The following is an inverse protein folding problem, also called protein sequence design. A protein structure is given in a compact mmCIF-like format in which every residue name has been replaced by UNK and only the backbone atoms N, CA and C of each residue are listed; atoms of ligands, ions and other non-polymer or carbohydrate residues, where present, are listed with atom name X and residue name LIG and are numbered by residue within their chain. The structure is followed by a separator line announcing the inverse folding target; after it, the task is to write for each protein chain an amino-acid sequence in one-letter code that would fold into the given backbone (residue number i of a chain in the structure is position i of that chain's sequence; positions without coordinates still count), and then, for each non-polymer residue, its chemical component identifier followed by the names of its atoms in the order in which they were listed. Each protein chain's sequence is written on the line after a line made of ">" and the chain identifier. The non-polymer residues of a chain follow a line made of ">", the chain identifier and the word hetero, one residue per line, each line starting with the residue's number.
data_IF_304768710337
#
_entry.id   IF_304768710337
#
_cell.length_a   1.000
_cell.length_b   1.000
_cell.length_c   1.000
_cell.angle_alpha   90.00
_cell.angle_beta   90.00
_cell.angle_gamma   90.00
#
_symmetry.space_group_name_H-M   'P 1'
#
loop_
_entity.id
_entity.type
_entity.pdbx_description
1 polymer ?
#
# COMPACT_ATOMS: atom_id res chain seq x y z
N UNK A 1 -35.34 -7.08 30.38
CA UNK A 1 -35.64 -7.89 29.34
C UNK A 1 -37.26 -8.18 29.10
N UNK A 2 -37.61 -8.05 28.38
CA UNK A 2 -38.97 -8.06 28.04
C UNK A 2 -39.03 -9.48 28.27
N UNK A 3 -40.32 -10.20 28.77
CA UNK A 3 -41.22 -11.39 28.93
C UNK A 3 -40.97 -12.48 27.48
N UNK A 4 -40.50 -13.44 27.63
CA UNK A 4 -40.09 -14.15 26.62
C UNK A 4 -39.49 -13.55 25.24
N UNK A 5 -38.53 -13.33 25.89
CA UNK A 5 -36.70 -12.69 25.12
C UNK A 5 -35.68 -12.95 25.98
N UNK A 6 -35.04 -13.47 24.79
CA UNK A 6 -33.84 -14.48 25.22
C UNK A 6 -32.29 -13.09 25.49
N UNK A 7 -31.25 -13.32 26.13
CA UNK A 7 -30.18 -12.48 26.05
C UNK A 7 -29.46 -13.31 24.92
N UNK A 8 -28.61 -12.01 23.46
CA UNK A 8 -28.05 -12.19 22.66
C UNK A 8 -26.47 -12.78 23.02
N UNK A 9 -26.01 -13.54 22.23
CA UNK A 9 -24.62 -14.21 22.38
C UNK A 9 -24.46 -14.55 20.86
N UNK A 10 -22.95 -14.37 20.77
CA UNK A 10 -22.38 -14.77 19.58
C UNK A 10 -23.09 -16.46 19.07
N UNK A 11 -23.58 -17.02 19.51
CA UNK A 11 -24.41 -18.84 19.24
C UNK A 11 -25.82 -18.20 18.85
N UNK A 12 -26.14 -17.18 19.30
CA UNK A 12 -27.92 -17.21 18.97
C UNK A 12 -28.42 -16.05 18.05
N UNK A 13 -27.28 -15.77 17.77
CA UNK A 13 -28.22 -14.98 16.64
C UNK A 13 -28.70 -15.16 15.66
N UNK A 14 -29.30 -14.67 14.88
CA UNK A 14 -29.46 -14.88 13.26
C UNK A 14 -28.73 -14.70 12.58
N UNK A 15 -27.98 -15.12 12.07
CA UNK A 15 -27.34 -15.12 10.38
C UNK A 15 -28.24 -13.79 9.51
N UNK A 16 -27.05 -13.49 9.02
CA UNK A 16 -27.33 -12.18 7.97
C UNK A 16 -26.11 -12.08 7.21
N UNK A 17 -26.25 -12.26 6.12
CA UNK A 17 -25.15 -12.02 5.33
C UNK A 17 -25.12 -11.14 4.24
N UNK A 18 -24.20 -10.79 3.54
CA UNK A 18 -24.16 -9.98 2.74
C UNK A 18 -25.14 -9.62 1.41
N UNK A 19 -25.13 -11.37 0.64
CA UNK A 19 -26.56 -10.62 0.41
C UNK A 19 -28.11 -10.31 0.92
N UNK A 20 -28.27 -11.04 1.71
CA UNK A 20 -29.51 -10.18 2.69
C UNK A 20 -29.66 -9.41 3.04
N UNK A 21 -28.27 -8.73 3.17
CA UNK A 21 -28.03 -7.05 3.24
C UNK A 21 -28.81 -6.10 1.83
N UNK A 22 -27.63 -6.88 1.06
CA UNK A 22 -27.70 -6.30 -0.44
C UNK A 22 -29.27 -6.34 -0.90
N UNK A 23 -30.06 -7.23 -0.41
CA UNK A 23 -31.69 -7.47 -0.98
C UNK A 23 -32.39 -6.32 -0.04
N UNK A 24 -32.06 -6.28 0.68
CA UNK A 24 -33.32 -5.63 1.95
C UNK A 24 -32.76 -3.96 1.23
N UNK A 25 -31.69 -3.28 1.56
CA UNK A 25 -31.04 -2.08 0.83
C UNK A 25 -32.21 -1.95 -0.34
N UNK A 26 -31.82 -3.03 -1.31
CA UNK A 26 -32.14 -2.68 -2.65
C UNK A 26 -33.83 -2.80 -3.18
N UNK A 27 -34.71 -3.43 -1.77
CA UNK A 27 -36.46 -3.31 -1.79
C UNK A 27 -37.02 -2.06 -0.97
N UNK A 28 -36.19 -1.53 -0.04
CA UNK A 28 -36.50 -0.96 0.54
C UNK A 28 -36.33 0.55 0.50
N UNK A 29 -37.42 1.56 -0.11
CA UNK A 29 -37.30 2.61 -0.41
C UNK A 29 -36.37 3.60 0.79
N UNK A 30 -36.77 3.31 1.81
CA UNK A 30 -36.84 4.14 3.10
C UNK A 30 -35.13 4.28 3.29
N UNK A 31 -34.21 3.40 2.82
CA UNK A 31 -32.61 3.46 2.73
C UNK A 31 -32.53 3.97 1.54
N UNK A 32 -32.89 4.12 0.03
CA UNK A 32 -32.57 4.05 -0.66
C UNK A 32 -32.52 5.46 -0.83
N UNK A 33 -33.01 6.78 -0.18
CA UNK A 33 -33.05 8.07 -0.46
C UNK A 33 -31.42 8.53 -0.72
N UNK A 34 -31.29 9.73 -1.61
CA UNK A 34 -29.47 10.40 -1.84
C UNK A 34 -29.21 10.69 -0.40
N UNK A 35 -29.91 10.93 0.53
CA UNK A 35 -29.00 11.39 2.03
C UNK A 35 -28.88 10.36 2.67
N UNK A 36 -28.92 9.13 2.48
CA UNK A 36 -28.72 7.96 2.83
C UNK A 36 -27.92 6.96 1.90
N UNK A 37 -27.41 7.67 0.68
CA UNK A 37 -26.38 6.75 -0.31
C UNK A 37 -25.54 7.70 0.24
N UNK A 38 -25.26 8.56 0.50
CA UNK A 38 -23.50 9.29 1.04
C UNK A 38 -22.76 8.90 2.55
N UNK A 39 -21.83 9.58 2.83
CA UNK A 39 -21.09 9.58 3.98
C UNK A 39 -21.53 8.93 5.14
N UNK A 40 -22.87 9.30 5.39
CA UNK A 40 -23.49 8.65 7.04
C UNK A 40 -23.50 7.32 7.00
N UNK A 41 -23.94 6.79 6.04
CA UNK A 41 -24.31 5.10 6.01
C UNK A 41 -23.11 4.75 6.01
N UNK A 42 -21.89 5.03 5.20
CA UNK A 42 -20.22 5.01 5.48
C UNK A 42 -19.62 5.25 6.94
N UNK A 43 -20.09 6.10 7.70
CA UNK A 43 -19.88 6.29 8.85
C UNK A 43 -20.68 5.62 10.11
N UNK A 44 -21.82 5.18 9.95
CA UNK A 44 -22.84 4.24 10.72
C UNK A 44 -22.75 2.84 10.93
N UNK A 45 -22.00 2.47 9.73
CA UNK A 45 -21.54 0.93 9.64
C UNK A 45 -20.12 1.14 9.99
N UNK A 46 -19.31 1.84 10.53
CA UNK A 46 -18.04 1.53 10.76
C UNK A 46 -18.10 0.62 11.97
N UNK A 47 -17.47 -0.57 12.44
CA UNK A 47 -17.35 -1.07 13.71
C UNK A 47 -17.01 -0.14 15.03
N UNK A 48 -16.46 0.51 14.85
CA UNK A 48 -16.13 1.37 16.21
C UNK A 48 -17.08 2.30 16.79
N UNK A 49 -18.06 2.96 15.57
CA UNK A 49 -19.56 3.28 15.93
C UNK A 49 -20.46 2.03 16.21
N UNK A 50 -20.56 1.01 16.00
CA UNK A 50 -21.65 0.38 16.28
C UNK A 50 -21.31 -0.29 17.32
N UNK A 51 -20.17 -0.86 18.19
CA UNK A 51 -19.76 -1.35 19.04
C UNK A 51 -19.89 -0.67 20.02
N UNK A 52 -19.63 0.90 20.06
CA UNK A 52 -19.90 1.83 21.16
C UNK A 52 -21.36 2.10 21.30
N UNK A 53 -21.71 2.62 20.50
CA UNK A 53 -23.14 2.90 20.60
C UNK A 53 -24.60 1.64 20.98
N UNK A 54 -24.08 0.35 20.60
CA UNK A 54 -25.32 -0.59 20.64
C UNK A 54 -24.83 -1.03 22.13
N UNK A 55 -26.20 -0.82 22.54
CA UNK A 55 -26.25 -1.49 24.42
C UNK A 55 -26.47 -2.78 24.34
N UNK A 56 -27.38 -3.35 25.33
CA UNK A 56 -27.83 -4.62 25.66
C UNK A 56 -28.79 -5.21 24.50
N UNK A 57 -28.47 -6.32 24.13
CA UNK A 57 -28.94 -7.01 23.10
C UNK A 57 -30.13 -8.04 23.46
N UNK A 58 -31.65 -8.39 22.97
CA UNK A 58 -32.28 -9.45 23.42
C UNK A 58 -32.85 -9.77 21.93
N UNK A 59 -33.06 -11.49 21.86
CA UNK A 59 -33.66 -11.51 20.59
C UNK A 59 -34.91 -12.73 20.86
N UNK A 60 -36.05 -13.08 20.33
CA UNK A 60 -36.96 -13.88 20.67
C UNK A 60 -37.58 -14.15 19.55
N UNK A 61 -37.50 -15.87 19.38
CA UNK A 61 -37.51 -16.98 18.33
C UNK A 61 -39.25 -17.34 18.38
N UNK A 62 -40.11 -17.15 17.16
CA UNK A 62 -41.39 -17.61 17.04
C UNK A 62 -41.57 -18.25 15.64
N UNK A 63 -41.92 -19.59 15.51
CA UNK A 63 -41.72 -19.93 14.18
C UNK A 63 -40.51 -19.96 13.44
N UNK A 64 -40.59 -19.48 11.68
CA UNK A 64 -40.01 -19.01 11.38
C UNK A 64 -38.95 -17.88 11.76
N UNK A 65 -39.63 -16.89 12.51
CA UNK A 65 -39.19 -15.62 12.69
C UNK A 65 -38.17 -15.31 13.63
N UNK A 66 -37.27 -14.56 13.68
CA UNK A 66 -36.19 -13.85 15.17
C UNK A 66 -36.44 -12.62 14.64
N UNK A 67 -37.07 -12.17 15.72
CA UNK A 67 -37.22 -10.64 16.27
C UNK A 67 -35.93 -10.29 17.41
N UNK A 68 -35.13 -9.40 17.16
CA UNK A 68 -33.88 -8.81 17.46
C UNK A 68 -33.92 -7.49 18.22
N UNK A 69 -33.95 -7.45 19.19
CA UNK A 69 -33.84 -5.73 19.85
C UNK A 69 -32.92 -5.45 20.88
N UNK A 70 -32.76 -4.19 20.49
CA UNK A 70 -31.28 -3.36 21.18
C UNK A 70 -31.97 -2.02 21.61
N UNK A 71 -30.86 -1.51 22.71
CA UNK A 71 -31.22 -0.13 22.75
C UNK A 71 -29.72 0.28 22.51
N UNK A 72 -29.74 1.92 21.37
CA UNK A 72 -29.01 2.24 20.70
C UNK A 72 -28.40 3.98 21.40
N UNK A 73 -27.46 4.23 21.87
CA UNK A 73 -26.44 5.43 22.42
C UNK A 73 -26.86 6.57 21.67
N UNK A 74 -27.23 7.86 21.50
CA UNK A 74 -27.26 8.61 20.79
C UNK A 74 -25.76 9.47 20.57
N UNK A 75 -24.90 9.60 19.14
CA UNK A 75 -24.03 9.98 19.18
C UNK A 75 -23.59 11.46 20.00
N UNK A 76 -24.64 12.36 19.66
CA UNK A 76 -24.65 13.77 20.13
C UNK A 76 -24.54 13.85 22.06
N UNK A 77 -25.29 13.25 22.26
CA UNK A 77 -25.87 12.93 24.03
C UNK A 77 -25.90 11.76 24.87
N UNK A 78 -24.55 11.94 24.54
CA UNK A 78 -24.14 10.52 25.50
C UNK A 78 -25.08 10.38 27.22
N UNK A 79 -25.74 11.28 27.48
CA UNK A 79 -26.46 11.09 29.03
C UNK A 79 -28.25 11.26 28.07
N UNK A 80 -28.64 11.21 27.14
CA UNK A 80 -29.73 11.29 26.68
C UNK A 80 -30.48 10.00 26.91
N UNK A 81 -31.48 9.70 26.68
CA UNK A 81 -32.66 8.23 26.72
C UNK A 81 -32.15 7.55 25.04
N UNK A 82 -31.87 6.25 25.80
CA UNK A 82 -31.87 5.30 24.82
C UNK A 82 -32.59 4.82 23.72
N UNK A 83 -32.24 5.12 22.27
CA UNK A 83 -33.18 4.36 21.18
C UNK A 83 -33.14 3.22 21.10
N UNK A 84 -34.16 2.60 21.41
CA UNK A 84 -35.47 1.28 21.03
C UNK A 84 -34.53 0.91 19.08
N UNK A 85 -34.43 0.18 19.14
CA UNK A 85 -34.58 -0.88 17.47
C UNK A 85 -34.79 -1.94 17.92
N UNK A 86 -35.28 -2.30 16.80
CA UNK A 86 -36.06 -4.29 16.32
C UNK A 86 -35.67 -4.01 14.83
N UNK A 87 -34.76 -5.70 14.86
CA UNK A 87 -34.88 -6.17 13.35
C UNK A 87 -35.81 -7.35 13.37
N UNK A 88 -36.24 -7.57 12.84
CA UNK A 88 -37.20 -8.90 12.25
C UNK A 88 -36.18 -9.72 11.29
N UNK A 89 -35.63 -10.85 11.36
CA UNK A 89 -35.37 -12.05 10.33
C UNK A 89 -36.59 -13.04 9.74
N UNK A 90 -36.25 -13.70 9.05
CA UNK A 90 -37.06 -14.92 8.41
C UNK A 90 -35.54 -15.74 8.10
N UNK A 91 -35.65 -16.87 9.44
CA UNK A 91 -34.48 -17.83 9.47
C UNK A 91 -34.70 -18.37 8.17
N UNK A 92 -35.85 -19.05 7.70
CA UNK A 92 -35.99 -19.99 6.94
C UNK A 92 -35.95 -19.45 5.24
N UNK A 93 -36.30 -18.34 5.22
CA UNK A 93 -36.17 -17.38 3.97
C UNK A 93 -34.81 -16.87 3.10
N UNK A 94 -33.95 -16.95 4.39
CA UNK A 94 -32.94 -15.81 4.47
C UNK A 94 -33.33 -14.54 4.05
N UNK A 95 -34.06 -13.80 4.90
CA UNK A 95 -34.71 -12.61 4.67
C UNK A 95 -34.69 -11.35 5.39
N UNK A 96 -34.73 -10.55 5.83
CA UNK A 96 -34.33 -9.35 6.58
C UNK A 96 -35.75 -8.86 6.13
N UNK A 97 -37.10 -8.94 7.26
CA UNK A 97 -37.88 -8.31 6.80
C UNK A 97 -38.28 -6.65 7.28
N UNK A 98 -37.70 -6.29 8.17
CA UNK A 98 -37.74 -5.36 8.65
C UNK A 98 -36.84 -4.70 9.84
N UNK A 99 -36.40 -2.97 9.62
CA UNK A 99 -35.20 -2.86 11.05
C UNK A 99 -35.91 -1.45 10.95
N UNK A 100 -36.07 -1.25 12.63
CA UNK A 100 -36.83 -0.27 12.80
C UNK A 100 -36.51 0.57 14.19
N UNK A 101 -36.37 1.57 14.53
CA UNK A 101 -36.27 2.30 15.68
C UNK A 101 -37.10 3.14 15.69
N UNK A 102 -37.54 3.18 17.14
CA UNK A 102 -39.02 3.66 18.16
C UNK A 102 -38.71 5.22 18.03
N UNK A 103 -37.88 5.23 18.63
CA UNK A 103 -37.41 6.26 19.97
C UNK A 103 -36.88 7.87 18.72
N UNK A 104 -36.58 7.70 17.60
CA UNK A 104 -35.93 8.44 16.81
C UNK A 104 -36.64 9.22 15.54
N UNK A 105 -36.14 10.50 15.85
CA UNK A 105 -37.85 11.55 15.25
C UNK A 105 -37.19 11.03 13.50
N UNK A 106 -36.40 10.47 12.84
CA UNK A 106 -36.29 9.97 11.44
C UNK A 106 -36.55 8.65 11.40
N UNK A 107 -37.26 8.19 12.42
CA UNK A 107 -37.88 6.57 11.99
C UNK A 107 -38.91 5.98 11.38
N UNK A 108 -38.98 7.51 10.46
CA UNK A 108 -39.93 6.75 9.47
C UNK A 108 -39.66 6.60 7.71
N UNK A 109 -37.82 7.24 8.17
CA UNK A 109 -37.52 7.20 6.98
C UNK A 109 -35.84 6.57 6.69
N UNK A 110 -35.69 5.62 7.57
CA UNK A 110 -34.62 4.83 7.59
C UNK A 110 -33.66 5.23 8.40
N UNK A 111 -33.19 5.64 9.54
CA UNK A 111 -32.69 5.96 10.49
C UNK A 111 -31.08 5.61 10.66
N UNK A 112 -30.31 6.59 10.94
CA UNK A 112 -28.93 6.02 11.34
C UNK A 112 -28.74 4.95 12.09
N UNK A 113 -29.53 5.10 13.15
CA UNK A 113 -29.87 3.92 14.41
C UNK A 113 -29.96 2.66 13.88
N UNK A 114 -31.05 2.29 12.91
CA UNK A 114 -31.55 1.23 12.61
C UNK A 114 -30.10 0.72 11.48
N UNK A 115 -29.66 1.20 10.55
CA UNK A 115 -28.60 0.64 9.92
C UNK A 115 -27.44 0.54 10.86
N UNK A 116 -27.22 1.25 11.83
CA UNK A 116 -25.72 1.04 12.83
C UNK A 116 -26.63 -0.76 13.57
N UNK A 117 -27.56 -0.76 13.77
CA UNK A 117 -27.88 -2.20 14.31
C UNK A 117 -27.74 -2.71 13.58
N UNK A 118 -28.33 -2.97 12.01
CA UNK A 118 -28.48 -4.08 11.14
C UNK A 118 -26.90 -4.80 11.17
N UNK A 119 -26.38 -3.82 10.33
CA UNK A 119 -24.79 -3.85 10.25
C UNK A 119 -23.52 -4.40 11.69
N UNK A 120 -24.46 -4.09 12.94
CA UNK A 120 -23.76 -4.72 13.82
C UNK A 120 -24.56 -6.65 14.50
N UNK A 121 -25.38 -6.50 13.84
CA UNK A 121 -26.15 -7.73 13.31
C UNK A 121 -25.56 -8.77 12.54
N UNK A 122 -25.29 -8.38 11.72
CA UNK A 122 -24.56 -8.68 10.26
C UNK A 122 -22.66 -9.19 10.78
N UNK A 123 -21.81 -8.10 11.84
CA UNK A 123 -20.84 -8.73 11.96
C UNK A 123 -20.20 -9.62 13.01
N UNK A 124 -21.62 -9.45 14.11
CA UNK A 124 -21.51 -10.57 15.02
C UNK A 124 -22.56 -11.99 14.53
N UNK A 125 -22.96 -11.95 13.66
CA UNK A 125 -23.34 -13.38 13.15
C UNK A 125 -22.52 -13.72 12.22
N UNK A 126 -21.50 -13.20 11.79
CA UNK A 126 -20.29 -13.76 11.19
C UNK A 126 -18.86 -13.88 11.76
N UNK A 127 -18.83 -13.75 13.17
CA UNK A 127 -17.99 -13.90 14.40
C UNK A 127 -18.13 -15.24 14.63
N UNK A 128 -17.04 -16.45 14.76
CA UNK A 128 -16.74 -17.35 15.01
C UNK A 128 -17.36 -17.89 15.97
N UNK A 129 -17.96 -19.37 16.37
CA UNK A 129 -18.61 -19.23 17.85
C UNK A 129 -17.04 -19.78 18.84
N UNK A 130 -17.28 -19.10 20.55
CA UNK A 130 -16.30 -19.44 20.96
C UNK A 130 -15.68 -20.93 21.15
N UNK A 131 -16.53 -21.72 20.98
CA UNK A 131 -15.66 -23.42 21.10
C UNK A 131 -15.31 -23.55 19.80
N UNK A 132 -15.07 -23.00 18.45
CA UNK A 132 -14.59 -22.87 17.15
C UNK A 132 -13.19 -22.22 17.07
N UNK A 133 -12.89 -21.42 18.45
CA UNK A 133 -11.70 -20.97 17.93
C UNK A 133 -10.63 -21.83 18.88
N UNK A 134 -9.76 -22.17 17.89
CA UNK A 134 -8.90 -23.32 17.93
C UNK A 134 -8.00 -22.95 19.23
N UNK A 135 -8.07 -23.96 20.36
CA UNK A 135 -6.92 -23.61 21.60
C UNK A 135 -5.63 -23.40 21.26
N UNK A 136 -5.33 -21.83 21.29
CA UNK A 136 -3.58 -21.25 20.74
C UNK A 136 -3.60 -21.10 22.27
N UNK A 137 -3.03 -21.57 23.14
CA UNK A 137 -1.98 -20.62 24.04
C UNK A 137 -1.61 -19.45 23.38
N UNK A 138 -2.27 -18.32 23.60
CA UNK A 138 -1.83 -16.76 22.90
C UNK A 138 -1.06 -16.89 24.10
N UNK A 139 0.48 -16.61 23.21
CA UNK A 139 1.53 -15.77 23.82
C UNK A 139 1.24 -14.29 24.56
N UNK A 140 1.85 -14.26 25.23
CA UNK A 140 1.34 -12.99 26.51
C UNK A 140 1.34 -11.56 25.61
N UNK A 141 0.42 -10.67 25.72
CA UNK A 141 0.79 -8.96 25.14
C UNK A 141 1.57 -8.55 25.10
N UNK A 142 2.82 -8.73 26.34
CA UNK A 142 3.84 -8.65 26.27
C UNK A 142 4.91 -9.02 25.06
N UNK A 143 4.69 -10.33 24.60
CA UNK A 143 5.70 -10.76 23.11
C UNK A 143 5.13 -9.87 22.10
N UNK A 144 3.82 -8.90 21.90
CA UNK A 144 3.64 -8.61 20.87
C UNK A 144 4.37 -7.63 20.91
N UNK A 145 4.95 -6.92 21.71
CA UNK A 145 5.84 -5.65 22.07
C UNK A 145 6.86 -5.70 21.50
N UNK A 146 6.49 -5.36 19.45
CA UNK A 146 8.21 -5.62 18.71
C UNK A 146 7.18 -6.00 17.40
N UNK A 147 6.53 -6.05 17.26
CA UNK A 147 5.48 -6.51 16.00
C UNK A 147 4.75 -5.32 16.02
N UNK A 148 4.83 -3.66 15.43
CA UNK A 148 4.48 -3.26 14.61
C UNK A 148 4.36 -3.16 13.23
N UNK A 149 2.99 -3.74 12.76
CA UNK A 149 2.93 -4.37 11.54
C UNK A 149 2.89 -2.85 10.67
N UNK A 150 4.20 -3.11 10.24
CA UNK A 150 4.70 -2.13 9.26
C UNK A 150 4.16 -2.12 7.81
N UNK A 151 3.33 -2.92 7.37
CA UNK A 151 2.83 -3.55 5.74
C UNK A 151 1.60 -4.12 6.12
N UNK A 152 0.87 -4.63 5.45
CA UNK A 152 -0.19 -5.44 5.49
C UNK A 152 0.05 -6.31 3.70
N UNK A 153 0.00 -7.52 3.50
CA UNK A 153 0.10 -7.74 2.64
C UNK A 153 -1.86 -8.14 1.77
N UNK A 154 -1.58 -8.34 0.43
CA UNK A 154 -2.87 -8.42 -0.26
C UNK A 154 -3.53 -10.15 0.10
N UNK A 155 -2.87 -11.08 0.91
CA UNK A 155 -3.16 -12.23 1.48
C UNK A 155 -3.57 -11.67 2.94
N UNK A 156 -2.95 -10.56 3.47
CA UNK A 156 -3.29 -10.82 5.19
C UNK A 156 -4.76 -9.82 4.72
N UNK A 157 -4.76 -9.02 3.93
CA UNK A 157 -6.16 -8.62 3.80
C UNK A 157 -7.25 -9.35 3.26
N UNK A 158 -7.84 -10.41 2.93
CA UNK A 158 -8.21 -11.84 2.65
C UNK A 158 -8.20 -13.08 3.11
N UNK A 159 -8.85 -13.27 4.17
CA UNK A 159 -8.60 -14.59 4.68
C UNK A 159 -9.30 -15.93 3.94
N UNK A 160 -9.81 -15.09 2.10
CA UNK A 160 -10.56 -15.99 1.33
C UNK A 160 -9.37 -16.60 0.67
N UNK A 161 -9.03 -17.97 1.08
CA UNK A 161 -8.44 -18.36 -0.84
C UNK A 161 -8.92 -18.14 -1.81
N UNK A 162 -8.38 -17.47 -2.70
CA UNK A 162 -9.24 -17.51 -3.87
C UNK A 162 -9.57 -18.66 -4.70
N UNK A 163 -10.32 -19.08 -4.91
CA UNK A 163 -11.33 -20.44 -5.55
C UNK A 163 -10.75 -19.59 -7.27
N UNK A 164 -9.43 -20.53 -7.78
CA UNK A 164 -9.46 -20.16 -9.36
C UNK A 164 -10.89 -20.60 -9.95
N UNK A 165 -11.73 -20.21 -10.71
CA UNK A 165 -12.68 -20.72 -11.49
C UNK A 165 -12.04 -21.85 -12.51
N UNK A 166 -12.30 -23.30 -12.49
CA UNK A 166 -11.26 -24.17 -13.09
C UNK A 166 -11.72 -24.48 -14.67
N UNK A 167 -12.50 -23.37 -15.31
CA UNK A 167 -12.30 -23.15 -16.35
C UNK A 167 -11.59 -21.32 -16.89
N UNK A 168 -10.83 -21.37 -17.68
CA UNK A 168 -9.84 -20.26 -17.76
C UNK A 168 -10.62 -19.34 -19.39
N UNK A 169 -11.82 -20.45 -20.00
CA UNK A 169 -12.42 -20.02 -20.96
C UNK A 169 -12.57 -18.33 -21.46
N UNK A 170 -13.20 -17.87 -20.23
CA UNK A 170 -13.90 -16.61 -20.40
C UNK A 170 -12.68 -15.40 -20.09
N UNK A 171 -11.56 -15.84 -19.38
CA UNK A 171 -10.43 -14.92 -19.56
C UNK A 171 -10.05 -14.82 -20.57
N UNK A 172 -9.44 -16.31 -21.59
CA UNK A 172 -8.96 -16.53 -22.92
C UNK A 172 -9.60 -15.85 -23.95
N UNK A 173 -11.12 -15.61 -23.93
CA UNK A 173 -11.93 -14.85 -24.60
C UNK A 173 -12.15 -13.37 -24.49
N UNK A 174 -12.10 -12.95 -23.13
CA UNK A 174 -11.34 -11.91 -23.37
C UNK A 174 -10.62 -11.29 -23.52
N UNK A 175 -9.17 -12.06 -23.71
CA UNK A 175 -7.72 -11.60 -24.11
C UNK A 175 -7.89 -11.26 -25.75
N UNK A 176 -8.62 -12.70 -25.89
CA UNK A 176 -8.99 -12.36 -27.56
C UNK A 176 -9.49 -10.92 -28.17
N UNK A 177 -10.64 -10.89 -27.59
CA UNK A 177 -11.38 -10.08 -27.94
C UNK A 177 -10.80 -8.54 -27.42
N UNK A 178 -10.30 -8.17 -26.27
CA UNK A 178 -9.34 -7.20 -25.93
C UNK A 178 -8.17 -6.88 -27.19
N UNK A 179 -7.28 -7.85 -27.30
CA UNK A 179 -6.86 -8.09 -28.72
C UNK A 179 -7.21 -7.55 -30.00
N UNK A 180 -8.34 -7.91 -30.49
CA UNK A 180 -9.25 -7.63 -31.43
C UNK A 180 -9.46 -6.27 -31.48
N UNK A 181 -9.89 -5.63 -30.53
CA UNK A 181 -10.63 -4.05 -30.05
C UNK A 181 -9.12 -3.16 -30.03
N UNK A 182 -8.08 -3.60 -29.89
CA UNK A 182 -6.61 -3.25 -29.34
C UNK A 182 -6.98 -2.10 -27.56
N UNK A 183 -7.70 -2.92 -26.87
CA UNK A 183 -7.65 -2.51 -25.89
C UNK A 183 -6.39 -1.80 -24.76
N UNK A 184 -6.10 -0.59 -24.82
CA UNK A 184 -4.96 -0.30 -24.71
C UNK A 184 -5.05 0.40 -22.71
N UNK A 185 -6.26 -0.07 -22.22
CA UNK A 185 -6.48 0.67 -20.82
C UNK A 185 -7.63 -0.59 -19.74
N UNK A 186 -6.70 -1.25 -19.76
CA UNK A 186 -7.19 -2.43 -18.89
C UNK A 186 -6.15 -3.47 -17.38
N UNK A 187 -6.50 -2.94 -16.51
CA UNK A 187 -5.45 -3.52 -15.55
C UNK A 187 -5.58 -5.42 -15.50
N UNK A 188 -6.67 -5.90 -16.22
CA UNK A 188 -6.12 -7.09 -16.87
C UNK A 188 -5.32 -7.46 -17.35
N UNK A 189 -5.23 -6.66 -18.61
CA UNK A 189 -4.21 -6.88 -19.69
C UNK A 189 -2.80 -6.55 -19.28
N UNK A 190 -2.83 -6.13 -18.04
CA UNK A 190 -1.55 -5.05 -17.61
C UNK A 190 -0.24 -5.86 -17.31
N UNK A 191 -1.10 -7.07 -16.49
CA UNK A 191 0.19 -8.15 -16.26
C UNK A 191 0.02 -9.52 -17.33
N UNK A 192 -0.31 -9.48 -18.28
CA UNK A 192 -0.18 -10.14 -19.64
C UNK A 192 0.79 -10.28 -20.04
N UNK A 193 1.74 -11.52 -20.97
CA UNK A 193 3.12 -11.15 -22.01
C UNK A 193 2.92 -10.70 -23.00
N UNK A 194 2.30 -10.52 -23.75
CA UNK A 194 1.93 -9.93 -24.99
C UNK A 194 1.32 -8.36 -24.94
N UNK A 195 1.09 -7.69 -23.78
CA UNK A 195 0.68 -6.86 -23.56
C UNK A 195 1.80 -5.94 -22.61
N UNK A 196 2.22 -4.79 -23.32
CA UNK A 196 3.19 -4.03 -22.73
C UNK A 196 2.57 -3.04 -23.15
N UNK A 197 1.90 -1.83 -21.93
CA UNK A 197 1.41 -0.61 -22.44
C UNK A 197 2.53 0.58 -23.07
N UNK A 198 3.75 0.09 -23.03
CA UNK A 198 4.75 0.30 -23.62
C UNK A 198 6.10 -0.44 -23.51
N UNK A 199 7.35 -0.44 -24.44
CA UNK A 199 8.56 -1.16 -24.36
C UNK A 199 9.39 -0.64 -23.18
N UNK A 200 8.92 0.35 -22.50
CA UNK A 200 9.59 1.17 -20.89
C UNK A 200 8.74 0.47 -19.78
N UNK A 201 7.83 -0.25 -20.21
CA UNK A 201 6.56 -0.95 -18.97
C UNK A 201 7.49 -2.43 -19.12
N UNK A 202 7.54 -2.77 -20.33
CA UNK A 202 8.14 -4.26 -20.66
C UNK A 202 9.69 -4.76 -20.30
N UNK A 203 10.49 -3.82 -19.56
CA UNK A 203 10.87 -4.09 -18.91
C UNK A 203 11.25 -3.78 -17.02
N UNK A 204 10.06 -3.86 -16.68
CA UNK A 204 9.77 -4.03 -15.13
C UNK A 204 10.03 -5.70 -14.92
N UNK A 205 10.47 -5.55 -13.35
CA UNK A 205 10.66 -7.17 -13.20
C UNK A 205 9.52 -7.87 -12.85
N UNK A 206 8.72 -7.35 -13.04
CA UNK A 206 7.48 -8.42 -12.73
C UNK A 206 7.41 -8.88 -14.48
N UNK A 207 7.51 -8.18 -15.32
CA UNK A 207 7.32 -8.01 -16.71
C UNK A 207 7.74 -9.13 -17.01
N UNK A 208 9.09 -8.79 -16.84
CA UNK A 208 10.78 -9.59 -17.50
C UNK A 208 10.64 -11.12 -16.37
N UNK A 209 10.65 -11.07 -15.43
CA UNK A 209 10.18 -12.60 -14.96
C UNK A 209 9.09 -13.17 -14.99
N UNK A 210 7.43 -12.71 -15.52
CA UNK A 210 6.80 -13.31 -16.03
C UNK A 210 6.67 -13.76 -17.65
N UNK A 211 7.68 -13.06 -18.22
CA UNK A 211 8.17 -13.34 -20.00
C UNK A 211 8.72 -14.76 -20.21
N UNK A 212 9.66 -14.59 -19.26
CA UNK A 212 10.60 -15.72 -19.20
C UNK A 212 10.81 -17.13 -18.36
N UNK A 213 9.97 -16.49 -16.93
CA UNK A 213 9.53 -17.92 -16.36
C UNK A 213 10.73 -18.72 -15.93
N UNK A 214 12.02 -17.92 -15.67
CA UNK A 214 13.22 -18.78 -16.10
C UNK A 214 13.24 -18.94 -14.34
N UNK A 215 13.82 -20.45 -14.23
CA UNK A 215 13.48 -20.80 -12.33
C UNK A 215 15.33 -20.21 -12.12
N UNK A 216 16.70 -20.34 -12.89
CA UNK A 216 17.76 -20.38 -12.80
C UNK A 216 17.89 -18.84 -12.88
N UNK A 217 18.41 -18.09 -11.71
CA UNK A 217 18.71 -16.54 -11.63
C UNK A 217 19.55 -16.14 -13.08
N UNK A 218 20.68 -16.83 -13.36
CA UNK A 218 22.18 -16.52 -14.23
C UNK A 218 21.27 -16.73 -15.47
N UNK A 219 20.49 -17.52 -15.63
CA UNK A 219 19.72 -17.34 -16.98
C UNK A 219 19.28 -16.41 -17.36
N UNK A 220 17.98 -16.36 -16.11
CA UNK A 220 17.20 -15.44 -16.53
C UNK A 220 17.89 -14.17 -16.36
N UNK A 221 19.35 -14.02 -16.51
CA UNK A 221 19.72 -12.43 -16.15
C UNK A 221 20.25 -12.28 -17.53
N UNK A 222 20.69 -13.37 -18.58
CA UNK A 222 21.46 -13.58 -19.72
C UNK A 222 20.67 -13.15 -20.64
N UNK A 223 19.23 -13.15 -20.54
CA UNK A 223 18.16 -13.32 -21.54
C UNK A 223 17.57 -11.59 -21.25
N UNK A 224 17.85 -11.12 -20.50
CA UNK A 224 18.11 -9.58 -20.36
C UNK A 224 18.43 -8.61 -20.90
N UNK A 225 17.83 -8.22 -22.21
CA UNK A 225 18.64 -6.58 -23.04
C UNK A 225 18.31 -5.87 -22.30
N UNK A 226 19.06 -4.53 -21.98
CA UNK A 226 18.24 -3.36 -21.75
C UNK A 226 19.30 -2.49 -22.32
N UNK A 227 19.03 -2.07 -23.52
CA UNK A 227 19.73 -1.05 -24.83
C UNK A 227 19.94 0.23 -23.85
N UNK A 228 20.97 1.34 -24.24
CA UNK A 228 21.22 2.44 -23.65
C UNK A 228 19.93 3.26 -24.20
N UNK A 229 19.39 3.26 -25.26
CA UNK A 229 18.71 3.81 -26.08
C UNK A 229 17.13 3.79 -24.93
N UNK A 230 17.08 2.52 -24.58
CA UNK A 230 15.95 2.30 -23.68
C UNK A 230 16.37 2.46 -22.56
N UNK A 231 17.30 2.83 -21.41
CA UNK A 231 17.81 3.19 -20.13
C UNK A 231 17.56 5.04 -20.60
N UNK A 232 17.56 5.82 -21.22
CA UNK A 232 17.43 6.80 -21.81
C UNK A 232 16.23 6.78 -22.04
N UNK A 233 15.28 6.63 -22.52
CA UNK A 233 13.76 6.41 -22.66
C UNK A 233 13.05 6.52 -21.32
N UNK A 234 13.55 5.71 -20.16
CA UNK A 234 13.04 5.25 -18.98
C UNK A 234 13.68 6.32 -17.93
N UNK A 235 14.41 6.83 -18.20
CA UNK A 235 14.70 8.24 -17.74
C UNK A 235 14.14 9.75 -17.91
N UNK A 236 13.49 9.59 -19.04
CA UNK A 236 13.19 10.67 -19.66
C UNK A 236 11.58 10.82 -19.07
N UNK A 237 10.96 9.26 -19.33
CA UNK A 237 9.58 8.82 -18.88
C UNK A 237 9.22 9.12 -17.13
N UNK A 238 10.72 9.10 -16.79
CA UNK A 238 10.31 8.97 -15.13
C UNK A 238 10.83 10.57 -14.74
N UNK A 239 10.80 11.28 -14.75
CA UNK A 239 11.67 12.61 -14.49
C UNK A 239 11.05 13.17 -13.51
N UNK A 240 9.41 12.98 -13.60
CA UNK A 240 8.95 13.04 -12.78
C UNK A 240 8.60 12.51 -11.31
N UNK A 241 9.34 11.36 -11.18
CA UNK A 241 9.65 10.82 -9.88
C UNK A 241 8.72 9.86 -9.44
N UNK A 242 8.11 10.42 -8.48
CA UNK A 242 6.88 10.64 -7.31
C UNK A 242 5.87 10.44 -7.95
N UNK A 243 5.87 11.44 -9.03
CA UNK A 243 4.56 11.53 -9.79
C UNK A 243 4.32 10.69 -10.96
N UNK A 244 5.08 9.17 -11.54
CA UNK A 244 5.14 8.79 -12.34
C UNK A 244 4.71 7.28 -11.88
N UNK A 245 3.63 6.85 -12.51
CA UNK A 245 3.64 5.13 -11.95
C UNK A 245 4.61 4.46 -12.75
N UNK A 246 5.19 4.79 -13.77
CA UNK A 246 6.38 4.18 -14.35
C UNK A 246 7.86 3.73 -13.98
N UNK A 247 7.51 5.11 -12.87
CA UNK A 247 8.85 5.15 -11.66
C UNK A 247 8.68 3.92 -10.70
N UNK A 248 7.49 3.87 -10.00
CA UNK A 248 7.13 2.87 -9.14
C UNK A 248 7.06 1.53 -9.59
N UNK A 249 6.77 1.49 -10.58
CA UNK A 249 7.12 0.25 -11.65
C UNK A 249 8.08 -0.21 -12.18
N UNK A 250 8.94 0.48 -12.18
CA UNK A 250 10.66 0.19 -12.68
C UNK A 250 11.62 -0.29 -11.71
N UNK A 251 10.91 0.54 -10.28
CA UNK A 251 11.22 0.29 -9.04
C UNK A 251 10.91 -0.92 -8.26
N UNK A 252 9.69 -1.83 -8.51
CA UNK A 252 9.54 -3.07 -8.19
C UNK A 252 10.37 -4.42 -8.83
N UNK A 253 10.65 -4.78 -7.29
CA UNK A 253 11.92 -6.54 -7.57
C UNK A 253 13.47 -5.00 -7.40
N UNK A 254 13.73 -4.21 -8.06
CA UNK A 254 14.94 -3.59 -7.89
C UNK A 254 15.29 -2.99 -6.83
N UNK A 255 16.69 -3.56 -6.65
CA UNK A 255 17.77 -2.69 -5.69
C UNK A 255 17.81 -1.52 -5.92
N UNK A 256 17.23 -0.04 -5.03
CA UNK A 256 17.82 1.22 -5.52
C UNK A 256 18.44 1.64 -4.86
N UNK A 257 19.36 2.68 -5.36
CA UNK A 257 20.57 3.38 -4.31
C UNK A 257 20.00 3.94 -2.84
N UNK A 258 19.14 4.50 -2.78
CA UNK A 258 18.29 4.69 -1.50
C UNK A 258 18.37 3.58 -0.20
N UNK A 259 18.46 2.49 -0.90
CA UNK A 259 18.23 1.62 0.02
C UNK A 259 19.18 0.34 -0.19
N UNK A 260 20.20 0.84 -0.98
CA UNK A 260 21.79 -0.31 -1.46
C UNK A 260 22.08 -0.21 -0.28
N UNK A 261 22.66 0.61 0.62
CA UNK A 261 23.14 0.94 1.63
C UNK A 261 22.28 -0.47 3.43
N UNK A 262 21.33 -0.40 3.13
CA UNK A 262 20.75 -1.32 4.30
C UNK A 262 20.33 -2.78 3.53
N UNK A 263 20.47 -2.78 2.44
CA UNK A 263 20.59 -4.60 1.29
C UNK A 263 22.11 -4.91 1.81
N UNK A 264 23.19 -3.89 1.43
CA UNK A 264 24.82 -4.24 1.69
C UNK A 264 25.24 -5.31 3.08
N UNK A 265 23.99 -4.41 4.38
CA UNK A 265 24.42 -5.02 5.32
C UNK A 265 23.36 -5.73 5.94
N UNK A 266 22.63 -6.13 5.02
CA UNK A 266 21.59 -6.97 5.33
C UNK A 266 21.72 -8.64 5.29
N UNK A 267 21.44 -9.51 6.68
CA UNK A 267 21.58 -10.62 6.70
C UNK A 267 20.62 -11.44 7.14
N UNK A 268 19.34 -10.82 6.88
CA UNK A 268 18.42 -11.83 7.21
C UNK A 268 17.98 -11.90 5.53
N UNK A 269 17.00 -13.20 5.28
CA UNK A 269 16.36 -13.37 4.03
C UNK A 269 14.94 -12.96 3.93
N UNK A 270 14.22 -12.63 4.97
CA UNK A 270 12.89 -12.12 5.21
C UNK A 270 12.80 -10.59 6.13
N UNK A 271 12.03 -10.44 5.77
CA UNK A 271 11.46 -9.17 6.42
C UNK A 271 11.05 -7.98 5.96
N UNK A 272 10.95 -6.22 6.29
CA UNK A 272 10.62 -5.40 5.93
C UNK A 272 11.21 -4.87 5.03
N UNK A 273 12.82 -5.03 4.90
CA UNK A 273 13.89 -4.81 3.77
C UNK A 273 12.85 -5.11 2.43
N UNK A 274 13.25 -6.43 2.26
CA UNK A 274 12.31 -7.43 1.16
C UNK A 274 10.96 -6.94 1.19
N UNK A 275 10.12 -6.58 1.54
CA UNK A 275 8.53 -6.88 1.44
C UNK A 275 9.16 -5.16 0.88
N UNK A 276 10.07 -4.06 0.76
CA UNK A 276 10.15 -2.35 0.58
C UNK A 276 10.61 -2.83 -1.05
N UNK A 277 11.47 -3.53 -1.14
CA UNK A 277 11.97 -4.20 -2.41
C UNK A 277 10.79 -4.62 -3.53
N UNK A 278 10.13 -5.12 -3.02
CA UNK A 278 8.52 -5.83 -3.33
C UNK A 278 7.58 -4.93 -3.37
N UNK A 279 7.55 -3.21 -3.58
CA UNK A 279 6.44 -2.60 -3.43
C UNK A 279 5.93 -2.15 -2.03
N UNK A 280 6.10 -2.96 -1.18
CA UNK A 280 6.06 -2.39 -0.20
C UNK A 280 5.60 -1.06 0.46
N UNK A 281 4.68 -0.54 0.83
CA UNK A 281 4.46 1.10 1.04
C UNK A 281 5.18 1.71 2.60
N UNK A 282 5.69 1.99 2.81
CA UNK A 282 5.23 3.07 4.54
C UNK A 282 5.15 4.00 4.68
N UNK A 283 4.16 4.45 5.24
CA UNK A 283 3.10 5.94 5.59
C UNK A 283 4.88 7.33 5.44
N UNK A 284 3.95 8.17 4.75
CA UNK A 284 4.79 9.47 4.20
C UNK A 284 4.69 10.08 5.44
N UNK A 285 6.03 10.18 5.82
CA UNK A 285 6.56 11.27 6.88
C UNK A 285 6.67 12.59 6.91
N UNK A 286 6.88 13.10 8.00
CA UNK A 286 6.67 14.77 7.06
C UNK A 286 8.06 14.84 6.83
N UNK A 287 9.00 14.48 7.28
CA UNK A 287 10.48 14.85 6.59
C UNK A 287 10.02 14.32 4.94
N UNK A 288 9.80 13.44 4.57
CA UNK A 288 9.39 13.11 3.30
C UNK A 288 8.47 14.17 2.30
N UNK A 289 7.42 14.78 3.20
CA UNK A 289 6.48 15.43 2.45
C UNK A 289 7.43 17.30 2.22
N UNK A 290 8.10 17.41 3.67
CA UNK A 290 8.97 18.58 3.57
C UNK A 290 9.97 18.28 1.99
N UNK A 291 10.63 16.98 2.04
CA UNK A 291 11.80 17.30 1.08
C UNK A 291 10.89 17.43 -0.36
N UNK A 292 10.19 16.71 -0.30
CA UNK A 292 9.02 16.89 -1.90
C UNK A 292 8.38 18.38 -2.16
N UNK A 293 8.26 19.08 -1.12
CA UNK A 293 7.24 20.74 -1.41
C UNK A 293 8.92 20.93 -1.51
N UNK A 294 10.07 21.39 -1.35
CA UNK A 294 11.40 22.02 -1.03
C UNK A 294 12.47 21.62 -1.94
N UNK A 295 12.51 20.11 -2.70
CA UNK A 295 13.40 19.62 -3.61
C UNK A 295 13.53 20.71 -5.30
N UNK A 296 12.30 21.18 -5.48
CA UNK A 296 12.71 21.93 -6.49
C UNK A 296 13.35 23.56 -6.23
N UNK A 297 12.86 24.18 -5.61
CA UNK A 297 13.56 25.31 -4.72
C UNK A 297 15.10 25.34 -4.41
N UNK A 298 15.66 24.20 -3.82
CA UNK A 298 16.65 23.97 -2.86
C UNK A 298 17.72 23.65 -4.69
N UNK A 299 17.23 22.70 -5.75
CA UNK A 299 17.82 22.64 -7.00
C UNK A 299 18.14 24.12 -7.47
N UNK A 300 17.25 25.00 -7.36
CA UNK A 300 17.29 25.91 -8.26
C UNK A 300 18.18 27.03 -7.63
N UNK A 301 18.55 27.13 -6.42
CA UNK A 301 19.45 28.05 -5.02
C UNK A 301 21.06 26.63 -5.76
N UNK A 302 21.00 25.87 -5.63
CA UNK A 302 22.04 24.96 -5.77
C UNK A 302 22.78 25.01 -7.30
N UNK A 303 21.69 25.10 -8.25
CA UNK A 303 22.09 25.52 -9.41
C UNK A 303 22.59 26.94 -9.92
N UNK A 304 22.39 27.93 -9.19
CA UNK A 304 23.11 29.16 -9.17
C UNK A 304 24.06 29.04 -7.90
N UNK A 305 24.03 28.40 -7.08
CA UNK A 305 25.63 28.54 -6.43
C UNK A 305 27.08 27.68 -7.29
N UNK A 306 26.37 26.72 -8.15
CA UNK A 306 27.38 25.85 -8.17
C UNK A 306 27.84 26.35 -10.15
N UNK A 307 26.95 27.50 -10.00
CA UNK A 307 27.09 27.89 -11.50
C UNK A 307 26.94 27.26 -12.87
N UNK A 308 26.50 26.08 -12.71
CA UNK A 308 25.74 25.02 -13.87
C UNK A 308 24.60 24.15 -13.58
N UNK A 309 23.61 24.30 -15.03
CA UNK A 309 22.47 24.20 -15.49
C UNK A 309 22.32 22.50 -14.48
N UNK A 310 21.33 22.60 -13.79
CA UNK A 310 20.91 21.27 -13.24
C UNK A 310 19.34 20.97 -13.73
N UNK A 311 19.07 19.36 -14.34
CA UNK A 311 18.13 18.91 -14.70
C UNK A 311 17.62 18.09 -13.83
N UNK A 312 16.37 18.50 -14.06
CA UNK A 312 16.02 16.67 -13.15
C UNK A 312 16.49 15.41 -13.95
N UNK A 313 16.23 14.88 -13.15
CA UNK A 313 16.50 13.16 -13.91
C UNK A 313 15.28 12.21 -13.09
N UNK A 314 15.31 11.30 -13.93
CA UNK A 314 14.64 10.37 -13.50
C UNK A 314 15.03 9.14 -13.16
N UNK A 315 14.30 7.29 -13.80
CA UNK A 315 15.04 6.58 -12.82
C UNK A 315 16.32 5.94 -13.86
N UNK A 316 17.63 5.84 -13.32
CA UNK A 316 18.96 5.07 -14.00
C UNK A 316 18.68 3.82 -13.89
N UNK A 317 18.81 3.20 -14.97
CA UNK A 317 19.21 1.70 -15.23
C UNK A 317 20.65 1.31 -15.41
N UNK A 318 20.88 -0.11 -15.38
CA UNK A 318 21.91 -0.09 -15.67
C UNK A 318 21.62 -1.74 -16.44
N UNK A 319 22.23 -2.00 -17.80
CA UNK A 319 22.13 -3.14 -19.11
C UNK A 319 23.24 -4.08 -17.82
N UNK A 320 24.20 -4.14 -17.43
CA UNK A 320 24.62 -5.06 -16.42
C UNK A 320 24.22 -5.71 -15.40
N UNK A 321 23.19 -4.99 -14.99
CA UNK A 321 23.21 -4.89 -13.31
C UNK A 321 21.46 -4.40 -13.19
N UNK A 322 20.54 -5.05 -14.09
CA UNK A 322 19.30 -4.55 -14.50
C UNK A 322 18.51 -5.31 -13.41
N UNK A 323 19.08 -5.39 -12.08
CA UNK A 323 18.07 -5.47 -10.71
C UNK A 323 18.44 -4.63 -9.62
N UNK A 324 19.59 -3.08 -10.50
CA UNK A 324 19.56 -2.38 -9.94
C UNK A 324 19.21 -0.83 -10.19
N UNK A 325 18.98 -0.04 -9.22
CA UNK A 325 17.65 1.69 -9.72
C UNK A 325 18.77 2.58 -9.28
N UNK A 326 18.27 3.65 -9.62
CA UNK A 326 18.63 5.06 -8.92
C UNK A 326 18.01 5.92 -9.42
N UNK A 327 17.65 7.10 -8.47
CA UNK A 327 17.50 8.54 -9.02
C UNK A 327 18.01 9.36 -8.54
N UNK A 328 19.08 10.18 -9.07
CA UNK A 328 19.45 11.56 -8.37
C UNK A 328 18.43 12.64 -8.26
N UNK A 329 18.91 13.42 -7.54
CA UNK A 329 17.50 14.66 -7.43
C UNK A 329 17.81 15.84 -8.73
N UNK A 330 18.94 15.54 -9.37
CA UNK A 330 19.27 16.49 -10.69
C UNK A 330 20.48 15.24 -11.13
N UNK A 331 20.72 16.04 -12.17
CA UNK A 331 21.99 16.07 -13.42
C UNK A 331 22.21 17.17 -14.08
N UNK A 332 23.62 17.26 -14.07
CA UNK A 332 24.46 18.56 -14.58
C UNK A 332 25.57 17.81 -15.59
N UNK A 333 26.28 18.21 -16.21
CA UNK A 333 27.42 18.05 -16.98
C UNK A 333 28.63 17.09 -16.85
N UNK A 334 29.24 17.63 -15.16
CA UNK A 334 29.69 16.98 -14.87
C UNK A 334 29.57 15.98 -13.44
N UNK A 335 28.70 16.23 -13.38
CA UNK A 335 28.08 15.11 -12.14
C UNK A 335 26.88 15.09 -11.64
N UNK A 336 26.19 14.42 -10.55
CA UNK A 336 24.94 14.36 -10.31
C UNK A 336 24.70 14.91 -8.93
N UNK A 337 23.27 15.47 -8.39
CA UNK A 337 22.92 16.47 -7.27
C UNK A 337 22.23 15.24 -6.49
N UNK A 338 22.44 15.54 -4.89
CA UNK A 338 21.77 14.34 -4.10
C UNK A 338 21.01 15.56 -3.17
N UNK A 339 20.23 15.58 -2.69
CA UNK A 339 19.42 16.45 -2.07
C UNK A 339 18.57 16.10 -0.70
N UNK A 340 19.05 16.90 0.84
CA UNK A 340 18.44 16.91 1.51
C UNK A 340 17.89 17.98 2.38
N UNK A 341 16.46 17.89 2.83
CA UNK A 341 15.59 18.57 3.55
C UNK A 341 15.70 18.50 5.30
N UNK A 342 16.48 17.71 6.06
CA UNK A 342 16.28 18.05 7.00
C UNK A 342 14.67 19.18 7.68
N UNK A 343 14.45 18.57 8.55
CA UNK A 343 13.40 18.48 9.25
C UNK A 343 14.00 19.99 10.96
N UNK A 344 15.20 19.12 11.22
CA UNK A 344 15.76 19.89 12.48
C UNK A 344 17.29 19.75 12.65
N UNK A 345 18.29 20.84 13.07
CA UNK A 345 19.31 20.49 13.02
C UNK A 345 20.16 18.67 14.05
N UNK A 346 18.86 18.12 14.86
CA UNK A 346 19.27 16.51 14.73
C UNK A 346 19.45 15.94 13.61
N UNK A 347 17.92 16.19 12.51
CA UNK A 347 17.86 15.58 11.41
C UNK A 347 19.14 15.49 10.07
N UNK A 348 19.57 16.71 10.47
CA UNK A 348 20.68 17.23 9.67
C UNK A 348 21.56 16.72 10.10
N UNK A 349 22.49 16.28 11.33
CA UNK A 349 23.35 14.86 11.58
C UNK A 349 23.12 13.63 11.44
N UNK A 350 21.92 13.29 10.62
CA UNK A 350 21.79 12.12 9.76
C UNK A 350 22.49 11.53 8.46
N UNK A 351 22.58 13.36 7.93
CA UNK A 351 23.16 13.18 6.99
C UNK A 351 24.94 13.62 7.18
N UNK A 352 24.99 14.11 7.92
CA UNK A 352 26.56 14.65 7.76
C UNK A 352 27.17 14.02 9.33
N UNK A 353 27.80 14.18 9.25
CA UNK A 353 29.01 13.32 10.49
C UNK A 353 30.21 13.85 10.13
N UNK A 354 30.91 14.50 11.29
CA UNK A 354 32.61 14.85 10.94
C UNK A 354 32.79 15.91 9.75
N UNK A 355 31.41 16.60 9.35
CA UNK A 355 31.52 17.08 7.69
C UNK A 355 31.41 16.50 6.50
N UNK A 356 31.52 15.07 6.66
CA UNK A 356 31.58 13.73 6.13
C UNK A 356 29.89 13.51 5.68
N UNK A 357 29.73 12.79 4.75
CA UNK A 357 28.28 12.48 4.02
C UNK A 357 28.44 10.69 5.53
N UNK A 358 27.16 10.49 5.61
CA UNK A 358 27.32 9.50 6.39
C UNK A 358 27.67 8.23 5.38
N UNK A 359 27.62 6.70 5.89
CA UNK A 359 28.00 5.83 4.71
C UNK A 359 26.82 5.11 4.06
N UNK A 360 25.80 5.87 4.74
CA UNK A 360 24.50 5.36 4.20
C UNK A 360 24.17 6.24 2.72
N UNK A 361 24.77 7.91 2.72
CA UNK A 361 24.43 8.71 1.39
C UNK A 361 25.34 8.33 1.24
N UNK A 362 26.76 8.13 1.21
CA UNK A 362 27.98 8.02 0.50
C UNK A 362 27.59 6.74 -0.28
N UNK A 363 27.38 5.43 0.20
CA UNK A 363 26.87 4.30 -0.81
C UNK A 363 25.54 4.60 -1.62
N UNK A 364 24.58 5.50 -1.62
CA UNK A 364 23.35 6.22 -2.15
C UNK A 364 24.50 6.48 -3.08
N UNK A 365 24.78 7.72 -3.40
CA UNK A 365 25.39 8.80 -4.01
C UNK A 365 26.26 7.89 -5.08
N UNK A 366 27.53 6.59 -4.18
CA UNK A 366 27.78 6.07 -4.97
C UNK A 366 27.93 5.47 -6.05
N UNK A 367 26.21 4.67 -5.73
CA UNK A 367 25.98 4.25 -6.92
C UNK A 367 24.77 4.42 -7.99
N UNK A 368 24.11 6.12 -7.59
CA UNK A 368 23.93 6.85 -8.38
C UNK A 368 25.10 7.32 -9.16
N UNK A 369 26.37 8.12 -8.79
CA UNK A 369 27.33 8.10 -9.73
C UNK A 369 27.63 6.76 -11.15
N UNK A 370 27.76 5.57 -10.26
CA UNK A 370 27.86 4.83 -11.32
C UNK A 370 26.71 4.43 -12.31
N UNK A 371 25.77 4.64 -12.02
CA UNK A 371 24.39 4.70 -12.96
C UNK A 371 24.33 5.55 -13.77
N UNK A 372 24.87 6.87 -13.52
CA UNK A 372 24.54 8.11 -14.53
C UNK A 372 25.99 8.18 -14.98
N UNK A 373 26.61 7.18 -15.03
CA UNK A 373 28.45 7.12 -15.56
C UNK A 373 28.83 8.79 -15.55
N UNK A 374 28.72 9.32 -14.05
CA UNK A 374 29.24 10.69 -13.45
C UNK A 374 30.43 10.13 -12.53
N UNK A 375 31.29 11.41 -12.57
CA UNK A 375 32.36 11.16 -11.64
C UNK A 375 32.44 11.61 -10.20
N UNK A 376 31.11 12.71 -10.40
CA UNK A 376 31.27 14.20 -9.40
C UNK A 376 29.84 13.39 -8.70
N UNK A 377 29.72 13.94 -7.77
CA UNK A 377 28.31 14.58 -6.97
C UNK A 377 28.16 15.57 -6.04
N UNK A 378 27.21 16.88 -5.97
CA UNK A 378 26.59 17.78 -5.18
C UNK A 378 25.49 17.15 -4.14
N UNK A 379 26.20 16.99 -3.04
CA UNK A 379 25.63 16.69 -1.76
C UNK A 379 24.76 18.10 -0.96
N UNK A 380 24.08 17.63 -0.98
CA UNK A 380 23.53 19.61 -1.14
C UNK A 380 22.44 18.75 0.22
N UNK A 381 22.15 20.05 1.45
CA UNK A 381 21.70 19.75 2.51
C UNK A 381 21.24 21.04 2.82
N UNK A 382 19.94 21.31 2.52
CA UNK A 382 19.07 22.23 2.83
C UNK A 382 19.25 23.02 3.95
N UNK A 383 18.85 23.81 5.27
CA UNK A 383 18.81 24.59 6.61
C UNK A 383 17.72 24.34 6.50
N UNK A 384 17.27 23.66 7.93
CA UNK A 384 16.09 23.70 8.51
C UNK A 384 15.32 25.02 8.19
N UNK A 385 16.06 26.19 8.12
CA UNK A 385 15.16 27.28 7.94
C UNK A 385 15.26 27.49 6.60
N UNK A 386 15.50 26.69 5.41
CA UNK A 386 15.62 27.17 4.24
C UNK A 386 14.47 27.87 3.82
N UNK A 387 13.58 27.50 4.31
CA UNK A 387 12.03 28.86 3.33
C UNK A 387 12.29 30.40 3.51
N UNK A 388 13.37 30.35 4.79
CA UNK A 388 13.78 31.82 4.80
C UNK A 388 14.97 32.42 4.74
N UNK A 389 16.00 31.46 4.84
CA UNK A 389 17.64 31.86 4.68
C UNK A 389 18.30 31.56 3.66
N UNK A 390 17.28 30.79 2.38
CA UNK A 390 17.80 29.79 1.43
C UNK A 390 19.08 29.63 1.28
N UNK A 391 19.76 29.11 2.70
CA UNK A 391 21.07 28.16 2.93
C UNK A 391 21.16 27.25 2.87
N UNK A 392 21.82 26.57 1.91
CA UNK A 392 22.59 25.28 1.36
C UNK A 392 24.07 25.03 1.50
N UNK A 393 24.40 23.92 2.55
CA UNK A 393 25.60 23.23 2.43
C UNK A 393 25.90 22.15 1.26
N UNK A 394 26.69 22.37 0.81
CA UNK A 394 27.13 21.38 -0.39
C UNK A 394 28.42 21.00 -0.33
N UNK A 395 28.75 19.35 -0.33
CA UNK A 395 29.49 18.81 -0.42
C UNK A 395 30.10 18.16 -1.66
N UNK A 396 31.24 18.49 -1.93
CA UNK A 396 31.22 17.29 -3.42
C UNK A 396 31.90 15.75 -2.81
N UNK A 397 31.48 15.36 -3.49
CA UNK A 397 31.80 13.88 -3.08
C UNK A 397 32.21 12.92 -4.51
N UNK A 398 33.20 12.57 -4.38
CA UNK A 398 34.02 11.89 -6.08
C UNK A 398 33.86 10.41 -5.69
N UNK A 399 33.69 9.89 -7.28
CA UNK A 399 33.43 8.60 -7.30
C UNK A 399 34.60 7.66 -6.69
N UNK A 400 34.46 6.57 -5.94
CA UNK A 400 35.07 5.55 -5.97
C UNK A 400 35.07 3.99 -6.59
N UNK A 401 35.94 3.91 -7.48
CA UNK A 401 35.55 2.67 -8.65
C UNK A 401 35.59 1.66 -7.45
N UNK A 402 36.63 1.88 -6.65
CA UNK A 402 36.81 0.43 -5.58
C UNK A 402 35.54 0.08 -4.93
N UNK A 403 35.09 1.04 -3.82
CA UNK A 403 34.34 1.14 -3.54
C UNK A 403 32.70 0.13 -4.24
N UNK A 404 32.41 0.76 -5.34
CA UNK A 404 31.53 0.69 -6.12
C UNK A 404 31.60 -1.11 -6.62
N UNK A 405 32.61 -1.37 -6.82
CA UNK A 405 32.70 -2.77 -7.66
C UNK A 405 32.79 -3.72 -6.20
N UNK A 406 32.67 -3.45 -5.03
CA UNK A 406 32.62 -4.42 -3.80
C UNK A 406 31.81 -4.26 -3.18
N UNK A 407 30.87 -3.13 -3.50
CA UNK A 407 29.28 -2.36 -2.86
C UNK A 407 28.73 -3.48 -3.99
N UNK A 408 28.35 -2.94 -5.11
CA UNK A 408 27.71 -3.77 -6.19
C UNK A 408 27.69 -5.22 -5.80
N UNK A 409 28.51 -6.23 -5.77
CA UNK A 409 28.57 -7.45 -5.79
C UNK A 409 28.29 -7.95 -4.68
N UNK A 410 27.89 -7.20 -3.53
CA UNK A 410 27.15 -7.73 -2.08
C UNK A 410 25.79 -7.19 -2.17
N UNK A 411 25.16 -6.11 -3.33
CA UNK A 411 23.53 -6.53 -3.43
C UNK A 411 23.23 -6.97 -4.46
N UNK A 412 24.03 -7.67 -5.78
CA UNK A 412 23.73 -9.07 -6.65
C UNK A 412 23.46 -10.31 -5.50
N UNK A 413 24.59 -10.46 -4.80
CA UNK A 413 24.30 -11.93 -3.87
C UNK A 413 22.61 -11.81 -3.01
N UNK A 414 22.89 -10.64 -2.59
CA UNK A 414 21.54 -10.46 -1.89
C UNK A 414 20.52 -10.43 -2.87
N UNK A 415 20.59 -9.55 -4.23
CA UNK A 415 19.00 -10.25 -4.86
C UNK A 415 18.98 -11.56 -5.78
N UNK A 416 20.02 -12.14 -5.62
CA UNK A 416 19.94 -13.35 -6.30
C UNK A 416 19.18 -14.30 -5.00
N UNK A 417 19.79 -14.26 -4.04
CA UNK A 417 18.93 -15.03 -2.49
C UNK A 417 17.95 -14.56 -2.57
N UNK A 418 17.28 -13.71 -2.73
CA UNK A 418 16.22 -13.51 -1.66
C UNK A 418 15.44 -12.53 -1.89
N UNK A 419 15.54 -11.58 -3.64
CA UNK A 419 14.47 -10.86 -4.27
C UNK A 419 14.12 -12.02 -5.02
N UNK A 420 15.21 -12.31 -6.52
CA UNK A 420 14.58 -13.19 -7.10
C UNK A 420 13.53 -14.86 -7.18
N UNK A 421 13.70 -15.25 -5.66
CA UNK A 421 13.38 -16.11 -5.62
C UNK A 421 11.70 -16.09 -5.57
N UNK A 422 11.54 -15.10 -4.75
CA UNK A 422 10.11 -14.16 -4.44
C UNK A 422 9.17 -13.61 -5.98
N UNK A 423 10.13 -13.34 -6.69
CA UNK A 423 9.90 -12.69 -7.82
C UNK A 423 9.17 -13.80 -8.85
N UNK A 424 9.95 -14.79 -8.87
CA UNK A 424 9.89 -15.91 -9.38
C UNK A 424 8.66 -16.85 -8.87
N UNK A 425 8.77 -17.17 -7.69
CA UNK A 425 7.43 -17.30 -7.24
C UNK A 425 6.09 -16.84 -7.14
N UNK A 426 6.42 -15.17 -8.09
CA UNK A 426 5.28 -14.36 -7.71
C UNK A 426 4.14 -15.25 -9.24
N UNK A 427 4.70 -15.17 -10.31
CA UNK A 427 4.68 -15.95 -11.45
C UNK A 427 4.57 -17.79 -12.01
N UNK A 428 4.95 -17.76 -11.14
CA UNK A 428 4.65 -19.47 -11.23
C UNK A 428 3.00 -19.66 -10.93
#
# INVERSE_FOLDING_TARGET
>A
MEPGFVKADSNNLPRIDAIMLGRFFASNNDFCSSEFRNVKTSMSSRASYGDDAVSYVQLKRENKFCTVKCKICPEHKVHAKLYGCTLVVDEEDDIILSVQCQDCVASQGGCKHAIAFLMWVHRRSEEPSCTSVECYWKKSKLSQVGTTIKYMTAKELSKGNPILPANPSVFNNFLEEARKRKVEDCQLLKYQPTYSESETWAISMHQLTYKFKERCVEDFLKKIEITASLIKKVEEETREQSNSALWFELRYGRITASRAFEVSRCKTSDGTLISLILGGKIPDTPAMKRGRVLENEVRKTVESKIKKKVSKCGLLLNSKYPMIAGSPDGIFEDGIVEIKCPISKTTYKNYIKNALATEKYYAQMQLQMYLSQKKNCCFCIADPDFSQNKKVDIINIEFDPQYVENFINKLLNFWKINIYPLLYQSVE
#
